data_IF_875532051713
#
_entry.id   IF_875532051713
#
_cell.length_a   1.000
_cell.length_b   1.000
_cell.length_c   1.000
_cell.angle_alpha   90.00
_cell.angle_beta   90.00
_cell.angle_gamma   90.00
#
_symmetry.space_group_name_H-M   'P 1'
#
loop_
_entity.id
_entity.type
_entity.pdbx_description
1 polymer ?
#
# COMPACT_ATOMS: atom_id res chain seq x y z
N UNK A 1 -60.27 -5.22 -46.90
CA UNK A 1 -59.56 -4.84 -45.56
C UNK A 1 -58.16 -4.88 -45.83
N UNK A 2 -57.43 -4.42 -45.46
CA UNK A 2 -55.97 -4.04 -45.38
C UNK A 2 -55.40 -4.07 -43.84
N UNK A 3 -54.51 -5.57 -43.73
CA UNK A 3 -54.07 -5.67 -42.37
C UNK A 3 -52.75 -5.23 -42.68
N UNK A 4 -52.53 -3.91 -41.09
CA UNK A 4 -51.47 -3.32 -40.95
C UNK A 4 -50.80 -3.93 -39.67
N UNK A 5 -49.23 -4.46 -40.05
CA UNK A 5 -48.82 -5.64 -39.41
C UNK A 5 -47.53 -4.04 -38.79
N UNK A 6 -47.50 -4.02 -37.30
CA UNK A 6 -46.83 -3.41 -36.61
C UNK A 6 -45.88 -4.24 -36.27
N UNK A 7 -44.58 -3.41 -36.51
CA UNK A 7 -43.13 -4.22 -36.36
C UNK A 7 -42.60 -3.71 -35.02
N UNK A 8 -42.61 -4.17 -33.74
CA UNK A 8 -42.50 -4.06 -32.94
C UNK A 8 -41.16 -3.88 -32.64
N UNK A 9 -40.16 -2.81 -32.87
CA UNK A 9 -38.13 -2.97 -32.60
C UNK A 9 -37.78 -2.80 -31.26
N UNK A 10 -37.87 -4.17 -30.36
CA UNK A 10 -37.50 -4.52 -29.48
C UNK A 10 -35.93 -3.64 -28.88
N UNK A 11 -35.45 -2.18 -28.89
CA UNK A 11 -34.11 -1.96 -28.73
C UNK A 11 -33.56 -2.59 -27.27
N UNK A 12 -32.95 -3.44 -27.35
CA UNK A 12 -32.18 -4.08 -26.01
C UNK A 12 -31.06 -3.37 -25.76
N UNK A 13 -31.44 -2.24 -24.79
CA UNK A 13 -30.20 -1.30 -24.87
C UNK A 13 -28.94 -2.12 -23.98
N UNK A 14 -27.86 -2.94 -24.60
CA UNK A 14 -26.73 -3.54 -23.86
C UNK A 14 -26.05 -2.57 -22.65
N UNK A 15 -26.19 -2.72 -21.28
CA UNK A 15 -25.55 -1.50 -20.91
C UNK A 15 -24.25 -2.48 -20.72
N UNK A 16 -23.10 -2.26 -21.38
CA UNK A 16 -21.80 -2.51 -20.89
C UNK A 16 -21.32 -2.10 -19.33
N UNK A 17 -21.32 -2.50 -18.45
CA UNK A 17 -21.08 -2.21 -17.43
C UNK A 17 -19.41 -3.01 -17.35
N UNK A 18 -18.66 -2.04 -17.93
CA UNK A 18 -17.13 -1.78 -17.87
C UNK A 18 -17.13 -2.42 -16.76
N UNK A 19 -16.53 -3.97 -16.19
CA UNK A 19 -16.05 -4.49 -15.20
C UNK A 19 -14.56 -4.07 -14.97
N UNK A 20 -14.60 -3.28 -13.88
CA UNK A 20 -13.06 -2.61 -13.83
C UNK A 20 -12.28 -4.10 -13.24
N UNK A 21 -11.22 -3.97 -13.85
CA UNK A 21 -10.44 -5.47 -13.71
C UNK A 21 -10.02 -5.31 -12.30
N UNK A 22 -10.37 -6.20 -10.90
CA UNK A 22 -9.46 -5.84 -10.21
C UNK A 22 -8.30 -7.26 -10.03
N UNK A 23 -7.40 -6.72 -9.89
CA UNK A 23 -6.25 -7.58 -9.64
C UNK A 23 -5.60 -7.96 -8.33
N UNK A 24 -5.75 -8.78 -7.82
CA UNK A 24 -5.19 -9.34 -6.56
C UNK A 24 -3.95 -10.67 -6.14
N UNK A 25 -3.22 -9.97 -5.39
CA UNK A 25 -2.23 -10.42 -4.67
C UNK A 25 -2.73 -11.42 -3.34
N UNK A 26 -2.42 -12.63 -3.15
CA UNK A 26 -2.71 -13.71 -2.10
C UNK A 26 -1.67 -13.74 -1.02
N UNK A 27 -0.51 -14.03 -2.11
CA UNK A 27 0.69 -14.16 -1.44
C UNK A 27 0.78 -16.02 -1.29
N UNK A 28 -0.44 -16.61 -2.15
CA UNK A 28 -0.28 -18.31 -1.96
C UNK A 28 1.22 -18.50 -2.83
N UNK A 29 1.67 -17.91 -3.05
CA UNK A 29 2.64 -18.04 -4.29
C UNK A 29 3.43 -16.54 -4.39
N UNK A 30 4.52 -16.78 -4.93
CA UNK A 30 4.96 -15.09 -5.54
C UNK A 30 5.30 -14.64 -6.82
N UNK A 31 3.86 -14.67 -7.65
CA UNK A 31 3.40 -14.37 -8.43
C UNK A 31 3.72 -12.83 -8.90
N UNK A 32 3.57 -12.02 -8.01
CA UNK A 32 4.29 -10.96 -8.66
C UNK A 32 5.68 -10.62 -8.20
N UNK A 33 6.53 -11.12 -7.98
CA UNK A 33 7.95 -10.94 -7.67
C UNK A 33 8.51 -10.55 -6.77
N UNK A 34 7.96 -10.83 -5.88
CA UNK A 34 8.10 -9.44 -4.56
C UNK A 34 9.68 -9.83 -4.43
N UNK A 35 10.26 -8.96 -3.47
CA UNK A 35 11.96 -9.58 -3.19
C UNK A 35 11.37 -10.06 -1.95
N UNK A 36 12.23 -11.14 -1.73
CA UNK A 36 12.30 -11.79 -0.41
C UNK A 36 13.87 -12.07 -0.06
N UNK A 37 14.22 -11.86 1.32
CA UNK A 37 15.66 -11.71 1.40
C UNK A 37 15.77 -12.22 3.11
N UNK A 38 16.72 -12.23 3.85
CA UNK A 38 16.69 -12.54 5.26
C UNK A 38 18.27 -12.46 5.52
N UNK A 39 18.57 -11.19 6.76
CA UNK A 39 19.82 -10.41 6.86
C UNK A 39 20.20 -10.61 8.28
N UNK A 40 21.17 -10.17 8.79
CA UNK A 40 21.22 -9.76 10.59
C UNK A 40 19.89 -8.91 11.13
N UNK A 41 19.63 -7.26 10.17
CA UNK A 41 18.63 -6.51 10.76
C UNK A 41 17.16 -7.31 10.71
N UNK A 42 16.75 -8.36 9.88
CA UNK A 42 15.57 -8.83 9.79
C UNK A 42 15.45 -9.60 8.09
N UNK A 43 14.04 -10.00 7.88
CA UNK A 43 13.66 -10.85 6.70
C UNK A 43 12.36 -10.47 6.56
N UNK A 44 12.27 -10.73 5.40
CA UNK A 44 10.86 -10.56 4.14
C UNK A 44 10.69 -11.93 3.52
N UNK A 45 9.88 -12.38 3.95
CA UNK A 45 9.49 -13.56 2.92
C UNK A 45 7.89 -14.05 2.95
N UNK A 46 7.40 -14.84 2.10
CA UNK A 46 6.21 -15.37 1.85
C UNK A 46 6.39 -16.56 2.69
N UNK A 47 4.96 -16.45 3.43
CA UNK A 47 4.52 -17.57 4.30
C UNK A 47 3.13 -17.40 4.92
N UNK A 48 2.29 -19.11 4.06
CA UNK A 48 1.02 -19.23 4.66
C UNK A 48 0.12 -18.40 4.37
N UNK A 49 0.47 -17.76 3.38
CA UNK A 49 -0.47 -16.70 1.76
C UNK A 49 -0.30 -15.25 2.45
N UNK A 50 0.87 -15.33 3.15
CA UNK A 50 1.24 -13.82 3.58
C UNK A 50 2.57 -12.95 3.31
N UNK A 51 2.68 -11.84 2.73
CA UNK A 51 3.94 -11.27 3.24
C UNK A 51 4.47 -11.04 4.66
N UNK A 52 5.59 -11.67 5.12
CA UNK A 52 6.02 -11.10 6.47
C UNK A 52 6.91 -10.62 6.52
N UNK A 53 6.91 -9.46 7.07
CA UNK A 53 8.16 -8.61 7.54
C UNK A 53 8.39 -8.95 9.04
N UNK A 54 9.42 -8.88 9.41
CA UNK A 54 10.38 -8.89 10.49
C UNK A 54 11.21 -8.43 10.74
N UNK A 55 11.26 -6.88 11.52
CA UNK A 55 12.31 -6.00 11.97
C UNK A 55 13.08 -6.64 13.58
N UNK A 56 14.41 -6.76 13.04
CA UNK A 56 14.88 -6.78 14.57
C UNK A 56 15.92 -5.58 15.38
N UNK A 57 15.69 -4.22 14.20
CA UNK A 57 16.02 -3.20 14.49
C UNK A 57 16.02 -2.81 16.16
N UNK A 58 16.42 -2.09 17.26
CA UNK A 58 16.19 -1.60 18.30
C UNK A 58 16.18 -0.14 18.06
N UNK A 59 16.64 0.50 16.96
CA UNK A 59 16.57 1.62 17.06
C UNK A 59 15.21 2.26 16.60
N UNK A 60 14.74 3.46 17.55
CA UNK A 60 13.49 4.33 17.50
C UNK A 60 13.48 5.31 16.95
N UNK A 61 14.11 5.88 16.08
CA UNK A 61 14.47 7.25 15.30
C UNK A 61 14.54 6.47 13.76
N UNK A 62 13.55 7.27 12.83
CA UNK A 62 14.02 6.97 11.13
C UNK A 62 14.88 8.20 11.39
N UNK A 63 15.61 7.84 10.59
CA UNK A 63 16.96 8.95 10.14
C UNK A 63 16.97 8.09 8.69
N UNK A 64 17.43 9.49 7.86
CA UNK A 64 17.69 8.97 6.39
C UNK A 64 18.46 7.57 6.87
N UNK A 65 19.67 7.47 7.27
CA UNK A 65 20.48 6.17 7.57
C UNK A 65 19.94 5.13 8.19
N UNK A 66 18.58 5.55 8.74
CA UNK A 66 17.92 4.22 9.40
C UNK A 66 16.60 3.59 8.85
N UNK A 67 16.55 4.44 7.63
CA UNK A 67 15.77 3.81 6.27
C UNK A 67 15.82 2.68 5.69
N UNK A 68 17.55 2.91 5.22
CA UNK A 68 18.41 1.92 5.05
C UNK A 68 18.20 0.64 5.61
N UNK A 69 18.31 0.57 6.92
CA UNK A 69 18.73 -0.42 7.82
C UNK A 69 17.00 -1.21 8.33
N UNK A 70 15.69 -0.17 7.63
CA UNK A 70 14.67 -1.22 7.99
C UNK A 70 14.54 -2.66 6.98
N UNK A 71 13.58 -2.91 7.41
CA UNK A 71 13.00 -5.11 6.74
C UNK A 71 12.17 -4.24 5.56
N UNK A 72 12.24 -4.27 4.59
CA UNK A 72 11.78 -3.56 3.21
C UNK A 72 11.66 -4.78 1.93
N UNK A 73 10.06 -4.90 1.43
CA UNK A 73 10.21 -5.48 0.18
C UNK A 73 9.38 -4.89 -0.94
N UNK A 74 9.64 -5.25 -2.03
CA UNK A 74 8.95 -4.38 -2.54
C UNK A 74 8.78 -5.19 -4.12
N UNK A 75 7.62 -5.18 -5.34
CA UNK A 75 7.34 -5.48 -6.91
C UNK A 75 7.08 -4.18 -7.21
N UNK A 76 6.73 -4.38 -8.56
CA UNK A 76 6.03 -3.89 -9.37
C UNK A 76 4.76 -4.30 -9.98
N UNK A 77 3.76 -3.43 -9.81
CA UNK A 77 2.31 -3.82 -9.94
C UNK A 77 1.69 -3.72 -10.85
N UNK A 78 0.79 -4.52 -11.27
CA UNK A 78 0.21 -4.58 -12.86
C UNK A 78 -0.60 -3.23 -12.90
N UNK A 79 -0.28 -1.78 -12.70
CA UNK A 79 -1.14 -1.02 -12.57
C UNK A 79 -0.55 0.37 -13.30
N UNK A 80 -1.36 0.84 -13.92
CA UNK A 80 -0.97 2.20 -15.10
C UNK A 80 -0.98 3.51 -13.94
N UNK A 81 0.17 3.99 -13.00
CA UNK A 81 0.02 5.80 -12.27
C UNK A 81 -0.39 6.59 -13.20
N UNK A 82 -0.14 6.86 -14.03
CA UNK A 82 -0.76 7.80 -15.32
C UNK A 82 -2.79 7.79 -15.14
N UNK A 83 -3.03 6.75 -15.06
CA UNK A 83 -4.44 6.59 -15.21
C UNK A 83 -5.05 6.84 -13.70
N UNK A 84 -3.94 7.09 -12.31
CA UNK A 84 -4.68 6.96 -11.33
C UNK A 84 -5.11 5.43 -11.04
N UNK A 85 -5.15 5.22 -9.19
CA UNK A 85 -5.33 3.60 -8.81
C UNK A 85 -5.83 3.90 -7.38
N UNK A 86 -6.85 2.72 -7.16
CA UNK A 86 -7.04 2.36 -5.92
C UNK A 86 -6.29 1.30 -5.82
N UNK A 87 -5.88 1.05 -4.17
CA UNK A 87 -4.97 0.36 -3.82
C UNK A 87 -5.66 -0.12 -2.40
N UNK A 88 -5.81 -1.41 -2.44
CA UNK A 88 -6.01 -1.59 -0.37
C UNK A 88 -4.99 -2.91 -0.19
N UNK A 89 -4.57 -2.78 1.02
CA UNK A 89 -4.05 -3.84 1.42
C UNK A 89 -4.81 -3.90 2.94
N UNK A 90 -4.30 -5.55 3.84
CA UNK A 90 -4.12 -5.45 4.69
C UNK A 90 -2.62 -5.71 5.80
N UNK A 91 -2.60 -4.89 7.18
CA UNK A 91 -1.36 -4.78 7.40
C UNK A 91 -1.69 -5.80 9.11
N UNK A 92 -1.53 -6.54 9.50
CA UNK A 92 -1.54 -7.65 11.03
C UNK A 92 -0.44 -7.45 11.34
N UNK A 93 -0.42 -6.71 12.91
CA UNK A 93 0.44 -6.75 13.74
C UNK A 93 0.44 -7.66 15.15
N UNK A 94 1.53 -8.68 15.18
CA UNK A 94 1.27 -9.83 16.81
C UNK A 94 1.00 -8.26 17.50
N UNK A 95 1.61 -7.47 17.78
CA UNK A 95 1.71 -6.35 18.83
C UNK A 95 1.91 -5.00 18.66
N UNK A 96 1.18 -3.75 18.85
CA UNK A 96 1.59 -2.78 18.46
C UNK A 96 1.93 -1.92 19.21
N UNK A 97 3.53 -1.90 19.44
CA UNK A 97 3.81 -0.94 20.88
C UNK A 97 4.70 0.21 20.02
N UNK A 98 4.54 1.38 21.01
CA UNK A 98 4.84 2.98 20.49
C UNK A 98 6.17 3.07 19.61
N UNK A 99 7.05 2.19 19.64
CA UNK A 99 8.34 2.48 19.35
C UNK A 99 8.66 1.86 17.67
N UNK A 100 7.47 0.90 17.21
CA UNK A 100 7.10 -0.15 16.13
C UNK A 100 6.99 1.22 15.06
N UNK A 101 7.27 0.65 13.64
CA UNK A 101 7.03 1.45 12.44
C UNK A 101 6.57 0.62 11.48
N UNK A 102 5.92 0.50 10.66
CA UNK A 102 6.05 -0.10 9.23
C UNK A 102 4.90 0.58 8.01
N UNK A 103 4.37 0.54 7.32
CA UNK A 103 4.14 1.05 6.57
C UNK A 103 4.12 0.18 4.75
N UNK A 104 3.63 1.30 3.74
CA UNK A 104 4.14 0.84 2.58
C UNK A 104 4.83 1.86 2.19
N UNK A 105 5.35 1.38 0.94
CA UNK A 105 6.02 1.87 0.41
C UNK A 105 5.14 2.49 -1.36
N UNK A 106 5.56 3.55 -1.95
CA UNK A 106 4.85 4.06 -3.52
C UNK A 106 5.65 4.55 -4.22
N UNK A 107 5.65 4.45 -5.60
CA UNK A 107 6.38 5.30 -6.56
C UNK A 107 8.25 4.66 -6.06
N UNK A 108 8.44 3.15 -5.81
CA UNK A 108 9.40 2.85 -5.81
C UNK A 108 10.06 3.05 -7.26
N UNK A 109 10.82 2.97 -7.21
CA UNK A 109 12.20 3.28 -8.47
C UNK A 109 13.44 2.69 -7.80
N UNK A 110 14.17 2.66 -6.78
CA UNK A 110 15.11 2.05 -6.16
C UNK A 110 15.20 2.48 -4.51
N UNK A 111 15.97 2.00 -3.74
CA UNK A 111 15.67 2.41 -2.18
C UNK A 111 16.14 3.72 -1.90
N UNK A 112 16.62 4.92 -2.90
CA UNK A 112 17.19 6.26 -2.50
C UNK A 112 16.07 7.16 -2.89
N UNK A 113 14.77 6.72 -3.89
CA UNK A 113 14.22 7.08 -5.00
C UNK A 113 12.35 6.66 -4.55
N UNK A 114 11.85 6.80 -4.06
CA UNK A 114 10.31 5.89 -3.50
C UNK A 114 9.64 7.38 -2.06
N UNK A 115 8.37 6.81 -2.85
CA UNK A 115 7.18 7.31 -1.29
C UNK A 115 7.09 6.53 -0.09
N UNK A 116 7.39 6.74 1.05
CA UNK A 116 6.63 6.34 2.30
C UNK A 116 6.20 6.54 3.21
N UNK A 117 5.01 5.96 2.91
CA UNK A 117 3.76 5.95 3.90
C UNK A 117 4.54 5.08 5.68
N UNK A 118 3.91 6.24 6.48
CA UNK A 118 4.65 5.64 7.36
C UNK A 118 3.46 5.57 8.98
N UNK A 119 2.71 4.47 9.35
CA UNK A 119 2.53 4.54 10.70
C UNK A 119 3.29 4.40 12.07
N UNK A 120 3.49 5.44 13.16
CA UNK A 120 3.94 5.12 14.12
C UNK A 120 3.37 5.47 15.27
N UNK A 121 3.32 4.76 15.99
CA UNK A 121 2.42 5.49 17.47
C UNK A 121 0.61 5.90 16.67
N UNK A 122 0.51 7.53 16.96
CA UNK A 122 -0.89 7.51 16.62
C UNK A 122 -0.89 8.26 15.69
N UNK A 123 0.27 8.50 15.03
CA UNK A 123 1.19 9.35 13.79
C UNK A 123 1.01 8.68 11.92
N UNK A 124 0.50 9.36 10.87
CA UNK A 124 0.83 9.09 10.06
C UNK A 124 1.47 9.85 9.27
N UNK A 125 2.61 8.85 8.43
CA UNK A 125 3.73 10.16 8.33
C UNK A 125 4.25 9.62 6.77
N UNK A 126 3.94 10.72 5.56
CA UNK A 126 4.58 10.77 4.15
C UNK A 126 6.02 11.19 4.22
N UNK A 127 6.98 10.23 3.72
CA UNK A 127 7.86 10.85 3.30
C UNK A 127 8.17 11.02 1.48
N UNK A 128 8.72 11.74 1.18
CA UNK A 128 9.08 11.97 -0.19
C UNK A 128 10.67 11.64 -0.04
N UNK A 129 11.60 10.56 -0.63
CA UNK A 129 13.00 10.45 -1.19
C UNK A 129 12.96 10.81 -2.53
N UNK A 130 14.34 11.57 -2.73
CA UNK A 130 14.85 11.68 -4.01
C UNK A 130 16.46 11.67 -3.68
N UNK A 131 17.14 10.55 -4.01
CA UNK A 131 18.89 10.32 -4.59
C UNK A 131 19.29 9.82 -2.78
N UNK A 132 18.20 9.63 -1.72
CA UNK A 132 18.28 9.42 -0.94
C UNK A 132 18.51 10.33 0.16
N UNK A 133 17.91 11.67 0.07
CA UNK A 133 17.19 12.60 0.94
C UNK A 133 15.58 12.98 0.94
N UNK A 134 15.17 12.90 2.04
CA UNK A 134 13.98 13.25 2.53
C UNK A 134 13.68 14.98 1.54
N UNK A 135 12.92 15.36 0.54
CA UNK A 135 12.42 15.97 0.14
C UNK A 135 11.06 16.70 -0.19
N UNK A 136 10.58 15.85 0.67
CA UNK A 136 9.16 16.44 1.14
C UNK A 136 8.85 15.41 2.58
N UNK A 137 8.15 16.10 3.07
CA UNK A 137 7.16 15.51 4.48
C UNK A 137 6.09 16.01 5.38
N UNK A 138 5.25 14.85 5.26
CA UNK A 138 3.87 15.05 5.42
C UNK A 138 3.77 14.57 7.23
N UNK A 139 3.11 15.18 8.30
CA UNK A 139 2.73 14.21 9.29
C UNK A 139 0.94 14.37 9.54
N UNK A 140 0.21 13.88 10.08
CA UNK A 140 -1.30 13.94 10.73
C UNK A 140 -1.04 13.05 11.54
N UNK A 141 -2.11 13.21 13.12
CA UNK A 141 -2.69 12.57 14.16
C UNK A 141 -3.53 11.80 13.76
N UNK A 142 -3.58 10.44 13.92
CA UNK A 142 -5.02 10.13 13.65
C UNK A 142 -5.07 8.86 14.97
N UNK A 143 -6.13 8.26 15.34
CA UNK A 143 -6.24 7.59 16.58
C UNK A 143 -6.30 6.34 15.83
N UNK A 144 -5.27 5.32 15.98
CA UNK A 144 -5.38 3.87 16.12
C UNK A 144 -5.85 3.39 17.37
N UNK A 145 -7.11 2.46 16.74
CA UNK A 145 -7.40 1.29 18.80
C UNK A 145 -6.13 0.83 18.89
N UNK A 146 -5.46 1.15 20.13
CA UNK A 146 -4.69 0.69 20.47
C UNK A 146 -4.88 -0.85 21.55
N UNK A 147 -3.47 -1.31 21.62
CA UNK A 147 -3.95 -2.38 22.39
C UNK A 147 -4.64 -3.83 22.74
N UNK A 148 -4.58 -4.41 21.39
CA UNK A 148 -4.96 -5.64 21.19
C UNK A 148 -3.82 -6.45 20.23
N UNK A 149 -3.73 -7.93 21.13
CA UNK A 149 -2.89 -9.29 20.41
C UNK A 149 -3.27 -8.78 18.58
N UNK A 150 -2.64 -9.19 17.57
CA UNK A 150 -3.34 -9.14 16.68
C UNK A 150 -4.33 -8.65 15.69
N UNK A 151 -3.86 -7.46 15.89
CA UNK A 151 -4.38 -5.71 15.18
C UNK A 151 -3.93 -5.63 13.87
N UNK A 152 -5.25 -6.26 12.88
CA UNK A 152 -5.34 -6.07 11.44
C UNK A 152 -5.64 -4.42 11.44
N UNK A 153 -5.31 -3.76 10.39
CA UNK A 153 -5.40 -2.86 10.29
C UNK A 153 -5.20 -2.25 8.27
N UNK A 154 -6.83 -2.18 7.87
CA UNK A 154 -7.21 -1.74 6.41
C UNK A 154 -6.37 -0.63 5.68
N UNK A 155 -5.34 -0.62 4.72
CA UNK A 155 -5.00 0.62 4.09
C UNK A 155 -5.40 0.60 3.11
N UNK A 156 -5.83 1.57 2.58
CA UNK A 156 -6.50 1.53 0.96
C UNK A 156 -5.49 3.09 0.95
N UNK A 157 -5.31 3.23 -0.30
CA UNK A 157 -4.74 4.43 -1.29
C UNK A 157 -5.46 4.58 -2.50
N UNK A 158 -5.71 6.41 -2.67
CA UNK A 158 -6.24 6.48 -3.40
C UNK A 158 -5.39 7.34 -4.03
N UNK A 159 -5.19 7.20 -5.75
CA UNK A 159 -4.44 7.89 -6.33
C UNK A 159 -5.14 8.74 -7.35
N UNK A 160 -5.32 10.13 -7.52
CA UNK A 160 -5.84 10.37 -8.64
C UNK A 160 -5.74 11.92 -9.34
N UNK A 161 -5.35 12.01 -10.51
CA UNK A 161 -4.49 13.55 -10.68
C UNK A 161 -3.83 14.29 -9.82
N UNK A 162 -3.00 13.52 -9.47
CA UNK A 162 -1.69 14.05 -8.73
C UNK A 162 -2.44 14.46 -6.97
N UNK A 163 -3.69 13.95 -6.59
CA UNK A 163 -3.73 13.85 -4.85
C UNK A 163 -3.57 12.30 -4.90
N UNK A 164 -2.97 12.25 -3.71
CA UNK A 164 -3.08 10.92 -3.29
C UNK A 164 -3.60 11.48 -2.09
N UNK A 165 -4.77 10.32 -1.58
CA UNK A 165 -5.23 9.97 -0.17
C UNK A 165 -4.77 8.52 0.18
N UNK A 166 -4.65 8.91 1.79
CA UNK A 166 -4.29 7.17 2.63
C UNK A 166 -5.20 7.24 3.75
N UNK A 167 -6.10 6.02 3.44
CA UNK A 167 -6.93 5.56 4.71
C UNK A 167 -6.68 4.54 5.43
N UNK A 168 -6.85 4.89 6.98
CA UNK A 168 -6.60 2.94 7.49
C UNK A 168 -7.71 2.96 8.37
N UNK A 169 -8.71 1.97 8.27
CA UNK A 169 -9.53 1.87 8.44
C UNK A 169 -10.84 2.44 8.25
N UNK A 170 -10.96 2.83 6.91
CA UNK A 170 -11.82 3.86 6.66
C UNK A 170 -11.68 5.68 6.81
N UNK A 171 -10.78 5.65 7.85
CA UNK A 171 -10.52 6.87 8.62
C UNK A 171 -9.47 7.57 7.55
N UNK A 172 -9.35 8.57 6.92
CA UNK A 172 -8.21 9.22 6.13
C UNK A 172 -6.90 9.80 7.22
N UNK A 173 -6.56 9.10 6.99
CA UNK A 173 -5.02 9.25 7.60
C UNK A 173 -4.04 10.24 7.25
N UNK A 174 -3.88 10.39 6.13
CA UNK A 174 -3.29 11.56 5.01
C UNK A 174 -4.07 11.76 3.79
N UNK A 175 -3.91 12.95 3.36
CA UNK A 175 -4.27 13.96 2.10
C UNK A 175 -3.02 14.97 1.67
N UNK A 176 -2.81 14.77 0.26
CA UNK A 176 -1.83 15.19 0.16
C UNK A 176 -1.58 15.41 -1.47
N UNK A 177 -1.70 16.70 -1.63
CA UNK A 177 -2.35 17.39 -3.11
C UNK A 177 -0.31 17.42 -3.56
N UNK A 178 -0.57 17.38 -5.38
CA UNK A 178 0.48 17.87 -6.24
C UNK A 178 1.74 16.75 -6.03
N UNK A 179 1.11 15.43 -5.65
CA UNK A 179 2.29 14.40 -5.54
C UNK A 179 2.57 13.84 -6.96
N UNK A 180 3.64 14.15 -7.32
CA UNK A 180 3.84 13.27 -8.86
C UNK A 180 4.12 11.73 -8.56
N UNK A 181 3.72 10.44 -8.53
CA UNK A 181 3.58 9.12 -8.59
C UNK A 181 3.86 8.95 -10.05
N UNK A 182 5.28 8.19 -10.92
CA UNK A 182 5.36 7.91 -12.04
C UNK A 182 5.96 6.65 -12.48
N UNK A 183 6.08 5.58 -10.77
CA UNK A 183 6.44 4.33 -11.02
C UNK A 183 5.36 3.14 -10.13
N UNK A 184 4.95 2.33 -11.12
CA UNK A 184 4.49 1.17 -10.55
C UNK A 184 4.72 0.45 -9.42
N UNK A 185 6.15 1.17 -9.08
CA UNK A 185 6.99 0.02 -7.69
C UNK A 185 6.17 0.81 -6.14
N UNK A 186 5.58 -0.46 -5.96
CA UNK A 186 5.27 -0.77 -4.83
C UNK A 186 5.70 -1.61 -3.44
N UNK A 187 5.78 -1.34 -2.53
CA UNK A 187 6.24 -2.49 -1.12
C UNK A 187 5.32 -2.27 -0.19
N UNK A 188 6.53 -3.03 1.03
CA UNK A 188 6.01 -2.76 2.74
C UNK A 188 7.35 -2.19 3.14
N UNK A 189 6.92 -1.84 4.28
CA UNK A 189 8.65 -1.99 5.28
C UNK A 189 8.11 -1.98 6.88
N UNK A 190 9.36 -2.59 7.40
CA UNK A 190 9.06 -2.78 9.01
C UNK A 190 9.83 -2.23 9.58
N UNK A 191 10.13 -1.67 10.91
CA UNK A 191 11.32 -1.12 11.67
C UNK A 191 10.47 -0.98 12.80
N UNK A 192 11.58 -1.25 13.96
CA UNK A 192 11.30 -1.28 15.43
C UNK A 192 11.39 -2.85 15.89
N UNK A 193 11.93 -3.55 16.38
CA UNK A 193 11.65 -4.99 17.20
C UNK A 193 9.77 -5.19 16.79
N UNK A 194 8.98 -5.57 15.46
CA UNK A 194 8.00 -5.47 15.23
C UNK A 194 7.86 -6.50 14.05
N UNK A 195 7.09 -7.75 14.33
CA UNK A 195 6.26 -8.56 12.95
C UNK A 195 5.65 -7.69 12.52
N UNK A 196 5.01 -8.06 11.00
CA UNK A 196 4.00 -7.37 10.50
C UNK A 196 3.80 -8.64 9.38
N UNK A 197 2.66 -8.91 9.17
CA UNK A 197 1.76 -9.37 8.04
C UNK A 197 1.01 -8.42 7.02
N UNK A 198 1.39 -9.05 5.84
CA UNK A 198 0.87 -8.33 4.73
C UNK A 198 -0.02 -9.08 3.95
N UNK A 199 -0.92 -8.75 3.48
CA UNK A 199 -1.69 -9.82 2.61
C UNK A 199 -3.18 -8.79 2.51
N UNK A 200 -3.89 -9.35 0.90
CA UNK A 200 -4.92 -8.96 0.50
C UNK A 200 -5.10 -7.84 -0.22
N UNK A 201 -3.60 -7.82 -1.11
CA UNK A 201 -3.58 -6.79 -2.25
C UNK A 201 -4.48 -6.07 -3.21
N UNK A 202 -4.83 -5.67 -3.41
CA UNK A 202 -6.32 -5.67 -4.17
C UNK A 202 -5.84 -4.08 -4.90
N UNK A 203 -5.91 -4.12 -6.30
CA UNK A 203 -6.08 -2.90 -7.48
C UNK A 203 -7.18 -3.39 -8.09
N UNK A 204 -7.54 -1.64 -7.89
CA UNK A 204 -8.91 -1.34 -8.64
C UNK A 204 -8.45 -0.85 -9.84
N UNK A 205 -8.62 -0.55 -11.34
CA UNK A 205 -8.53 0.26 -12.26
C UNK A 205 -9.49 0.75 -12.77
#
# INVERSE_FOLDING_TARGET
>A
MKKKFLFLITVVALTATSAVAQVKETFDSNSWQWTEYSAELGRAYIIEGVMRLESKSDKANITLDEMVGSVATHSFLPMDPAKGFDLKCTATLEKFEGKKSFGIILDYIDDMNCIVFMIKGDCAWLYKMKEGKIVGQQKNQFKLQKGKKNTSLDIQVVYQGGELEIRVNDVQALLCKYVPITSNGFGFFAFGKCKVDFDDVEILN
#
